data_IF_157622724224
#
_entry.id   IF_157622724224
#
_cell.length_a   1.000
_cell.length_b   1.000
_cell.length_c   1.000
_cell.angle_alpha   90.00
_cell.angle_beta   90.00
_cell.angle_gamma   90.00
#
_symmetry.space_group_name_H-M   'P 1'
#
loop_
_entity.id
_entity.type
_entity.pdbx_description
1 polymer ?
#
# COMPACT_ATOMS: atom_id res chain seq x y z
N UNK A 1 -22.00 14.01 -5.62
CA UNK A 1 -20.68 13.07 -5.71
C UNK A 1 -21.76 12.06 -5.37
N UNK A 2 -21.71 10.76 -6.04
CA UNK A 2 -22.12 9.50 -5.41
C UNK A 2 -21.08 8.97 -4.48
N UNK A 3 -21.88 8.02 -3.83
CA UNK A 3 -20.80 7.25 -2.46
C UNK A 3 -19.86 6.22 -3.62
N UNK A 4 -20.46 6.30 -4.64
CA UNK A 4 -19.17 4.55 -5.71
C UNK A 4 -18.03 6.02 -6.18
N UNK A 5 -18.40 7.40 -6.68
CA UNK A 5 -17.66 8.03 -6.71
C UNK A 5 -16.71 8.12 -5.61
N UNK A 6 -16.93 8.48 -4.17
CA UNK A 6 -16.06 8.97 -3.28
C UNK A 6 -15.66 7.95 -2.78
N UNK A 7 -15.86 6.26 -3.01
CA UNK A 7 -15.42 4.82 -2.67
C UNK A 7 -13.99 5.56 -3.56
N UNK A 8 -14.50 5.09 -4.60
CA UNK A 8 -12.88 5.27 -5.11
C UNK A 8 -11.79 6.42 -5.55
N UNK A 9 -12.28 7.58 -4.89
CA UNK A 9 -11.37 8.53 -4.43
C UNK A 9 -10.37 7.47 -3.70
N UNK A 10 -11.08 7.30 -3.11
CA UNK A 10 -10.78 6.78 -1.44
C UNK A 10 -9.81 5.88 -1.99
N UNK A 11 -10.37 4.59 -2.56
CA UNK A 11 -9.10 3.36 -2.95
C UNK A 11 -8.23 3.75 -3.36
N UNK A 12 -8.19 4.96 -4.47
CA UNK A 12 -7.12 5.49 -5.52
C UNK A 12 -5.99 6.23 -4.83
N UNK A 13 -6.76 6.71 -3.37
CA UNK A 13 -6.39 7.27 -2.32
C UNK A 13 -5.04 6.22 -1.07
N UNK A 14 -5.70 5.44 -1.14
CA UNK A 14 -5.19 4.59 -0.30
C UNK A 14 -4.06 3.88 -1.39
N UNK A 15 -3.83 3.72 -2.75
CA UNK A 15 -3.03 2.86 -3.57
C UNK A 15 -1.97 4.01 -3.23
N UNK A 16 -2.06 4.91 -3.72
CA UNK A 16 -1.12 6.27 -3.52
C UNK A 16 -0.06 6.41 -2.49
N UNK A 17 -1.23 6.26 -1.10
CA UNK A 17 -0.58 6.25 -0.10
C UNK A 17 0.44 4.94 0.77
N UNK A 18 0.15 3.96 -0.31
CA UNK A 18 0.66 2.37 0.24
C UNK A 18 2.07 2.28 -0.95
N UNK A 19 1.98 2.89 -2.14
CA UNK A 19 2.95 3.18 -3.21
C UNK A 19 3.91 4.33 -2.19
N UNK A 20 3.84 5.38 -1.87
CA UNK A 20 4.51 6.10 -1.27
C UNK A 20 5.24 5.43 -0.22
N UNK A 21 4.74 5.10 1.12
CA UNK A 21 4.75 3.89 2.40
C UNK A 21 5.88 3.07 1.96
N UNK A 22 5.59 2.19 0.44
CA UNK A 22 6.74 1.54 0.27
C UNK A 22 7.78 1.92 -0.34
N UNK A 23 7.87 3.15 -1.04
CA UNK A 23 9.14 3.41 -1.81
C UNK A 23 10.26 3.95 -0.76
N UNK A 24 9.55 4.93 0.79
CA UNK A 24 10.43 4.80 1.31
C UNK A 24 10.71 3.97 2.48
N UNK A 25 10.05 2.83 3.09
CA UNK A 25 10.52 1.66 3.73
C UNK A 25 11.26 1.13 2.32
N UNK A 26 11.56 0.52 1.26
CA UNK A 26 12.76 0.03 0.39
C UNK A 26 13.97 1.28 0.38
N UNK A 27 13.55 2.28 0.19
CA UNK A 27 14.83 2.80 0.48
C UNK A 27 15.42 3.18 1.96
N UNK A 28 14.70 2.92 3.10
CA UNK A 28 15.16 3.05 4.37
C UNK A 28 15.61 1.02 4.54
N UNK A 29 15.56 0.06 3.82
CA UNK A 29 15.57 -1.16 4.02
C UNK A 29 17.16 -1.22 3.42
N UNK A 30 17.31 -0.23 2.10
CA UNK A 30 18.83 -0.63 1.37
C UNK A 30 19.82 0.45 2.08
N UNK A 31 19.25 1.40 2.58
CA UNK A 31 20.27 2.26 3.30
C UNK A 31 20.68 1.87 4.91
N UNK A 32 19.87 0.59 5.54
CA UNK A 32 20.29 0.27 6.70
C UNK A 32 21.24 -1.22 6.60
N UNK A 33 22.15 -0.71 7.52
CA UNK A 33 23.27 -2.23 7.30
C UNK A 33 22.81 -3.19 7.94
N UNK A 34 23.33 -4.23 7.25
CA UNK A 34 22.93 -5.67 7.79
C UNK A 34 22.53 -6.19 9.14
N UNK A 35 23.86 -5.48 9.78
CA UNK A 35 24.02 -5.82 11.20
C UNK A 35 23.35 -4.76 12.23
N UNK A 36 23.00 -3.91 11.63
CA UNK A 36 21.32 -3.16 12.28
C UNK A 36 20.31 -4.05 12.67
N UNK A 37 19.77 -4.15 14.16
CA UNK A 37 18.66 -4.62 14.21
C UNK A 37 17.40 -4.41 13.86
N UNK A 38 17.30 -2.96 13.43
CA UNK A 38 16.19 -2.74 12.74
C UNK A 38 15.39 -3.38 11.22
N UNK A 39 16.54 -3.74 10.89
CA UNK A 39 16.49 -4.31 9.50
C UNK A 39 15.75 -4.87 9.41
N UNK A 40 15.20 -6.34 10.00
CA UNK A 40 14.40 -6.93 9.46
C UNK A 40 12.63 -6.38 10.13
N UNK A 41 12.71 -5.63 10.66
CA UNK A 41 11.75 -4.69 10.86
C UNK A 41 11.04 -3.93 10.13
N UNK A 42 12.10 -3.31 9.25
CA UNK A 42 12.16 -2.34 8.12
C UNK A 42 11.17 -3.58 6.89
N UNK A 43 11.90 -4.74 6.64
CA UNK A 43 11.62 -5.18 5.56
C UNK A 43 10.52 -6.06 6.38
N UNK A 44 9.92 -6.55 7.45
CA UNK A 44 8.47 -6.72 7.96
C UNK A 44 7.22 -5.37 7.30
N UNK A 45 7.79 -4.22 7.62
CA UNK A 45 6.75 -3.63 7.13
C UNK A 45 6.64 -3.61 5.47
N UNK A 46 8.10 -3.23 5.11
CA UNK A 46 7.63 -3.39 3.79
C UNK A 46 6.63 -4.87 2.92
N UNK A 47 6.71 -6.12 3.27
CA UNK A 47 6.06 -7.03 3.16
C UNK A 47 4.47 -6.34 4.00
N UNK A 48 4.29 -5.84 5.03
CA UNK A 48 3.19 -5.75 5.06
C UNK A 48 1.75 -4.48 4.80
N UNK A 49 3.09 -3.88 3.82
CA UNK A 49 2.57 -3.02 3.10
C UNK A 49 2.34 -2.97 1.46
N UNK A 50 2.70 -4.27 1.22
CA UNK A 50 3.39 -4.84 -0.33
C UNK A 50 1.85 -5.75 -0.45
N UNK A 51 1.24 -6.20 0.69
CA UNK A 51 -0.04 -7.17 1.16
C UNK A 51 -1.22 -6.12 1.31
N UNK A 52 -1.22 -5.09 1.82
CA UNK A 52 -1.98 -4.27 1.99
C UNK A 52 -2.69 -3.77 0.76
N UNK A 53 -1.39 -3.27 0.00
CA UNK A 53 -1.74 -3.00 -1.50
C UNK A 53 -2.34 -3.91 -2.60
N UNK A 54 -2.22 -5.23 -1.93
CA UNK A 54 -3.12 -6.04 -2.81
C UNK A 54 -4.40 -6.23 -2.61
N UNK A 55 -4.42 -6.10 -1.37
CA UNK A 55 -6.48 -5.87 -0.79
C UNK A 55 -6.58 -4.50 -1.29
N UNK A 56 -5.75 -3.65 -1.13
CA UNK A 56 -6.84 -2.36 -2.01
C UNK A 56 -7.03 -2.41 -3.40
N UNK A 57 -6.07 -2.94 -4.24
CA UNK A 57 -6.12 -3.60 -5.44
C UNK A 57 -7.21 -4.36 -6.02
N UNK A 58 -7.69 -5.27 -4.99
CA UNK A 58 -8.67 -6.33 -4.99
C UNK A 58 -10.30 -5.56 -4.66
N UNK A 59 -9.78 -4.88 -3.45
CA UNK A 59 -11.30 -3.71 -3.42
C UNK A 59 -11.33 -2.60 -4.84
N UNK A 60 -10.27 -2.32 -4.94
CA UNK A 60 -10.70 -1.15 -6.61
C UNK A 60 -11.85 -2.48 -7.68
N UNK A 61 -10.70 -3.05 -7.92
CA UNK A 61 -11.40 -4.56 -8.54
C UNK A 61 -12.59 -4.90 -8.37
N UNK A 62 -13.46 -5.19 -7.07
CA UNK A 62 -14.36 -5.27 -6.73
C UNK A 62 -15.46 -4.37 -6.66
N UNK A 63 -15.07 -3.13 -6.71
CA UNK A 63 -16.22 -1.60 -6.95
C UNK A 63 -16.36 -1.35 -8.09
N UNK A 64 -14.92 -1.86 -8.85
CA UNK A 64 -15.17 -1.59 -10.33
C UNK A 64 -15.95 -2.83 -11.10
N UNK A 65 -16.16 -3.54 -10.89
CA UNK A 65 -17.02 -4.95 -11.56
C UNK A 65 -18.39 -4.59 -11.12
N UNK A 66 -18.49 -3.52 -9.97
CA UNK A 66 -20.33 -3.43 -9.32
C UNK A 66 -20.58 -2.68 -10.22
N UNK A 67 -21.55 -3.08 -11.21
CA UNK A 67 -22.72 -2.11 -12.04
C UNK A 67 -24.30 -2.17 -11.15
N UNK A 68 -23.52 -0.74 -10.12
CA UNK A 68 -24.65 -0.16 -9.94
C UNK A 68 -25.76 0.35 -10.58
#
# INVERSE_FOLDING_TARGET
>A
MSQLELAKIYVETLIKLAEKVKKDLREAYERTPAYFSAKPYIYRALRNVENMGKIIRELDSFISSYKG
#
